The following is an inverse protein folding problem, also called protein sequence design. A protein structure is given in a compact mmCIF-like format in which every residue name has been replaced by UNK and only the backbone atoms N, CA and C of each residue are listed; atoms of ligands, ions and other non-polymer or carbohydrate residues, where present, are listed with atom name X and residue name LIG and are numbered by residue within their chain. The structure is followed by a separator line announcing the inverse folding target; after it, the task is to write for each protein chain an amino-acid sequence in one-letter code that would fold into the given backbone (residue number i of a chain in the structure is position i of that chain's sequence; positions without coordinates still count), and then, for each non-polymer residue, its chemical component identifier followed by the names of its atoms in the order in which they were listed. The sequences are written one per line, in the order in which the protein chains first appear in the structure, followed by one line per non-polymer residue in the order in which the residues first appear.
data_IF_106261761716
#
_entry.id   IF_106261761716
#
_cell.length_a   1.000
_cell.length_b   1.000
_cell.length_c   1.000
_cell.angle_alpha   90.00
_cell.angle_beta   90.00
_cell.angle_gamma   90.00
#
_symmetry.space_group_name_H-M   'P 1'
#
loop_
_entity.id
_entity.type
_entity.pdbx_description
1 polymer ?
#
# COMPACT_ATOMS: atom_id res chain seq x y z
N UNK A 1 -3.29 -9.99 -1.37
CA UNK A 1 -4.74 -9.87 -0.67
C UNK A 1 -5.56 -10.23 -0.16
N UNK A 2 -5.49 -11.81 -0.31
CA UNK A 2 -5.60 -12.72 1.02
C UNK A 2 -4.98 -12.62 2.24
N UNK A 3 -3.33 -12.74 1.74
CA UNK A 3 -2.38 -12.80 2.91
C UNK A 3 -2.49 -11.91 3.56
N UNK A 4 -2.51 -10.23 3.41
CA UNK A 4 -2.46 -9.42 3.99
C UNK A 4 -3.70 -9.29 5.29
N UNK A 5 -4.93 -9.86 4.91
CA UNK A 5 -6.47 -9.85 5.64
C UNK A 5 -6.11 -10.88 6.55
N UNK A 6 -5.67 -12.08 6.25
CA UNK A 6 -5.37 -12.99 7.17
C UNK A 6 -3.79 -12.92 8.07
N UNK A 7 -3.13 -12.39 7.93
CA UNK A 7 -1.92 -12.15 8.62
C UNK A 7 -2.14 -11.88 9.63
N UNK A 8 -3.02 -10.72 10.30
CA UNK A 8 -3.37 -9.74 11.27
C UNK A 8 -3.75 -11.22 12.38
N UNK A 9 -5.00 -12.21 11.77
CA UNK A 9 -5.75 -13.21 12.84
C UNK A 9 -4.72 -13.86 13.26
N UNK A 10 -3.83 -14.39 12.13
CA UNK A 10 -3.16 -15.91 12.76
C UNK A 10 -2.01 -15.40 13.06
N UNK A 11 -1.19 -14.34 12.57
CA UNK A 11 0.00 -13.61 13.42
C UNK A 11 -0.13 -13.32 14.64
N UNK A 12 -1.58 -12.33 15.15
CA UNK A 12 -1.53 -11.80 16.48
C UNK A 12 -2.17 -13.48 17.62
N UNK A 13 -2.64 -14.09 17.21
CA UNK A 13 -3.31 -14.99 17.45
C UNK A 13 -1.90 -16.09 18.37
N UNK A 14 -0.83 -16.06 17.06
CA UNK A 14 0.12 -17.36 17.46
C UNK A 14 0.75 -16.68 18.30
N UNK A 15 1.41 -15.13 17.85
CA UNK A 15 2.04 -14.66 19.08
C UNK A 15 1.89 -14.58 20.63
N UNK A 16 0.05 -14.13 20.73
CA UNK A 16 -0.60 -14.48 21.73
C UNK A 16 -0.19 -16.26 22.59
N UNK A 17 -0.63 -16.87 21.82
CA UNK A 17 -0.18 -18.34 22.27
C UNK A 17 0.60 -18.93 22.60
N UNK A 18 2.17 -18.66 21.67
CA UNK A 18 3.23 -19.26 21.36
C UNK A 18 4.59 -18.12 21.47
N UNK A 19 3.98 -17.12 21.80
CA UNK A 19 5.31 -16.07 21.38
C UNK A 19 5.71 -15.64 19.99
N UNK A 20 5.93 -14.16 19.71
CA UNK A 20 6.73 -13.57 18.76
C UNK A 20 7.24 -14.22 18.04
N UNK A 21 8.31 -15.01 18.41
CA UNK A 21 9.54 -15.91 17.97
C UNK A 21 8.88 -16.99 17.05
N UNK A 22 7.85 -17.79 17.80
CA UNK A 22 6.86 -18.47 16.84
C UNK A 22 6.62 -17.85 15.77
N UNK A 23 5.49 -16.89 16.00
CA UNK A 23 4.89 -16.76 14.95
C UNK A 23 5.81 -16.14 14.15
N UNK A 24 6.90 -15.84 14.13
CA UNK A 24 8.09 -15.26 13.27
C UNK A 24 8.29 -16.32 12.01
N UNK A 25 8.70 -17.61 13.16
CA UNK A 25 9.08 -18.76 12.28
C UNK A 25 7.95 -19.17 11.09
N UNK A 26 6.72 -19.40 11.85
CA UNK A 26 5.30 -19.95 11.15
C UNK A 26 5.57 -18.77 9.60
N UNK A 27 5.31 -17.68 10.00
CA UNK A 27 5.11 -17.15 8.55
C UNK A 27 6.69 -17.25 7.91
N UNK A 28 7.48 -17.50 7.88
CA UNK A 28 8.51 -17.63 6.85
C UNK A 28 8.26 -19.27 6.35
N UNK A 29 7.86 -19.99 6.67
CA UNK A 29 7.48 -21.14 6.29
C UNK A 29 6.47 -21.23 4.96
N UNK A 30 5.56 -20.66 4.61
CA UNK A 30 4.86 -20.84 3.59
C UNK A 30 5.67 -19.86 2.57
N UNK A 31 6.46 -18.72 2.72
CA UNK A 31 7.38 -18.46 1.72
C UNK A 31 8.64 -19.69 1.44
N UNK A 32 8.79 -19.64 2.20
CA UNK A 32 10.10 -20.93 1.99
C UNK A 32 9.86 -21.77 0.59
N UNK A 33 8.37 -22.31 1.32
CA UNK A 33 7.66 -23.37 0.15
C UNK A 33 7.39 -23.17 -1.00
N UNK A 34 7.23 -21.23 -1.10
CA UNK A 34 7.00 -20.89 -2.44
C UNK A 34 7.86 -21.19 -3.17
N UNK A 35 9.00 -20.74 -2.32
CA UNK A 35 10.30 -20.16 -3.35
C UNK A 35 11.14 -21.39 -3.73
N UNK A 36 10.77 -22.47 -2.98
CA UNK A 36 11.04 -24.29 -3.73
C UNK A 36 9.96 -24.78 -4.26
N UNK A 37 8.24 -23.94 -5.00
CA UNK A 37 7.85 -24.46 -5.88
C UNK A 37 8.44 -23.69 -6.79
N UNK A 38 8.13 -22.29 -7.07
CA UNK A 38 8.93 -21.81 -8.16
C UNK A 38 10.37 -22.29 -8.58
N UNK A 39 11.29 -22.75 -7.46
CA UNK A 39 12.58 -22.89 -8.15
C UNK A 39 12.32 -24.32 -8.80
N UNK A 40 11.14 -25.42 -8.33
CA UNK A 40 10.98 -26.33 -9.01
C UNK A 40 10.16 -26.31 -10.46
N UNK A 41 9.40 -25.71 -10.43
CA UNK A 41 7.95 -25.47 -11.40
C UNK A 41 7.97 -24.59 -12.27
N UNK A 42 8.51 -23.29 -11.87
CA UNK A 42 8.40 -22.05 -12.91
C UNK A 42 9.77 -22.33 -14.03
N UNK A 43 9.82 -22.79 -15.12
CA UNK A 43 10.29 -22.43 -16.15
C UNK A 43 10.57 -21.15 -16.66
N UNK A 44 12.01 -20.74 -16.82
CA UNK A 44 11.90 -19.33 -17.85
C UNK A 44 11.40 -19.33 -18.89
N UNK A 45 10.57 -18.42 -19.63
CA UNK A 45 10.95 -17.96 -21.10
C UNK A 45 11.80 -17.86 -21.78
N UNK A 46 11.83 -18.47 -22.79
CA UNK A 46 13.40 -18.29 -23.65
C UNK A 46 13.48 -16.81 -24.00
N UNK A 47 14.60 -16.22 -23.24
CA UNK A 47 14.35 -15.06 -23.49
C UNK A 47 14.87 -14.83 -24.96
N UNK A 48 14.32 -14.09 -25.71
CA UNK A 48 14.36 -13.76 -27.32
C UNK A 48 15.48 -12.88 -26.87
N UNK A 49 16.52 -13.37 -28.11
CA UNK A 49 17.94 -12.89 -28.00
C UNK A 49 17.75 -11.07 -28.17
N UNK A 50 18.61 -10.62 -26.83
CA UNK A 50 18.46 -9.25 -26.24
C UNK A 50 19.58 -9.09 -27.65
N UNK A 51 18.85 -8.13 -28.81
CA UNK A 51 19.96 -7.73 -29.84
C UNK A 51 21.14 -6.52 -29.21
N UNK A 52 22.40 -6.90 -29.69
CA UNK A 52 23.49 -7.17 -28.90
C UNK A 52 24.08 -5.91 -29.10
N UNK A 53 22.86 -4.65 -29.63
CA UNK A 53 23.04 -3.36 -30.23
C UNK A 53 22.71 -2.33 -29.36
N UNK A 54 22.15 -2.78 -27.69
CA UNK A 54 21.18 -1.92 -27.30
C UNK A 54 21.92 -1.75 -25.98
N UNK A 55 22.89 -0.81 -25.80
CA UNK A 55 23.44 -0.32 -24.47
C UNK A 55 22.90 -0.51 -23.22
N UNK A 56 22.88 -0.74 -21.81
CA UNK A 56 22.54 -1.22 -20.91
C UNK A 56 21.33 0.06 -20.57
N UNK A 57 20.27 -0.92 -20.63
CA UNK A 57 19.40 0.41 -19.79
C UNK A 57 19.57 0.72 -18.71
N UNK A 58 19.50 2.53 -18.46
CA UNK A 58 20.33 2.89 -17.02
C UNK A 58 19.80 1.81 -16.19
N UNK A 59 20.61 2.22 -15.21
CA UNK A 59 20.39 1.57 -13.76
C UNK A 59 18.76 2.38 -13.26
N UNK A 60 19.15 3.53 -13.06
CA UNK A 60 17.91 5.19 -12.86
C UNK A 60 17.39 5.15 -14.65
N UNK A 61 15.97 5.33 -14.89
CA UNK A 61 16.23 5.88 -16.07
C UNK A 61 15.00 6.70 -15.65
N UNK A 62 15.82 8.12 -14.99
CA UNK A 62 15.15 9.47 -14.39
C UNK A 62 14.75 10.11 -15.35
N UNK A 63 15.03 9.91 -16.87
CA UNK A 63 14.66 11.00 -17.95
C UNK A 63 13.32 10.76 -17.72
N UNK A 64 12.70 9.72 -17.20
CA UNK A 64 11.12 9.04 -17.43
C UNK A 64 10.14 10.20 -16.52
N UNK A 65 10.79 10.43 -15.37
CA UNK A 65 10.32 11.39 -14.72
C UNK A 65 10.33 12.81 -15.76
N UNK A 66 10.69 13.19 -16.81
CA UNK A 66 10.82 14.22 -17.67
C UNK A 66 8.86 14.09 -17.94
N UNK A 67 8.54 13.17 -18.44
CA UNK A 67 7.07 13.03 -18.67
C UNK A 67 5.95 13.40 -17.33
N UNK A 68 5.31 14.82 -17.91
CA UNK A 68 4.18 14.53 -17.20
C UNK A 68 3.43 13.87 -16.15
N UNK A 69 2.98 12.77 -17.23
CA UNK A 69 1.95 11.53 -16.38
C UNK A 69 3.21 11.02 -15.41
N UNK A 70 3.67 10.44 -15.67
CA UNK A 70 5.11 10.08 -15.10
C UNK A 70 5.37 10.44 -13.60
N UNK A 71 5.95 11.87 -13.89
CA UNK A 71 5.80 12.68 -12.52
C UNK A 71 4.89 12.67 -11.63
N UNK A 72 3.74 13.36 -12.81
CA UNK A 72 2.46 13.04 -11.44
C UNK A 72 1.97 11.61 -10.58
N UNK A 73 2.70 10.43 -11.47
CA UNK A 73 1.73 9.00 -11.15
C UNK A 73 2.64 9.16 -9.77
N UNK A 74 4.25 9.50 -10.33
CA UNK A 74 5.23 9.45 -9.29
C UNK A 74 5.36 10.04 -7.89
N UNK A 75 4.49 11.65 -8.12
CA UNK A 75 4.04 12.60 -7.03
C UNK A 75 3.09 11.48 -6.34
N UNK A 76 1.78 11.43 -7.00
CA UNK A 76 0.87 10.94 -6.02
C UNK A 76 1.21 9.34 -5.78
N UNK A 77 2.13 8.62 -5.73
CA UNK A 77 2.84 7.15 -5.79
C UNK A 77 3.63 8.02 -3.93
N UNK A 78 4.76 9.03 -4.09
CA UNK A 78 4.84 9.32 -3.37
C UNK A 78 3.71 9.05 -1.53
N UNK A 79 2.87 9.97 -2.37
CA UNK A 79 1.92 10.41 -1.20
C UNK A 79 1.40 9.31 -0.68
N UNK A 80 0.76 8.71 -1.71
CA UNK A 80 -0.45 7.46 -1.24
C UNK A 80 0.44 6.37 -0.79
N UNK A 81 1.36 6.09 -1.08
CA UNK A 81 2.27 4.87 -0.59
C UNK A 81 2.70 5.47 1.15
N UNK A 82 3.20 6.59 1.12
CA UNK A 82 3.10 6.66 2.48
C UNK A 82 2.54 6.76 3.19
N UNK A 83 0.96 7.70 3.04
CA UNK A 83 -0.44 7.07 3.82
C UNK A 83 -0.68 5.86 3.91
N UNK A 84 -0.27 5.21 3.01
CA UNK A 84 -0.62 3.71 3.44
C UNK A 84 0.29 3.23 4.22
N UNK A 85 1.34 3.24 4.25
CA UNK A 85 2.30 2.59 5.16
C UNK A 85 2.53 3.34 6.28
N UNK A 86 2.40 4.48 6.83
CA UNK A 86 2.54 5.54 7.99
C UNK A 86 0.56 4.68 8.29
N UNK A 87 -0.11 4.44 7.58
CA UNK A 87 -1.35 3.72 7.76
C UNK A 87 -1.38 2.47 8.32
N UNK A 88 -0.75 1.56 8.17
CA UNK A 88 -0.43 0.15 8.60
C UNK A 88 0.59 -0.10 9.83
N UNK A 89 1.32 0.86 9.98
CA UNK A 89 2.03 0.80 10.93
C UNK A 89 1.27 1.72 12.68
N UNK A 90 1.22 2.69 11.99
CA UNK A 90 0.59 3.47 13.05
C UNK A 90 -0.65 3.20 13.67
N UNK A 91 -1.86 2.79 12.70
CA UNK A 91 -2.84 2.60 13.14
C UNK A 91 -3.29 1.35 14.15
N UNK A 92 -2.68 0.55 13.72
CA UNK A 92 -2.84 -0.35 14.93
C UNK A 92 -2.22 -0.27 16.29
N UNK A 93 -1.30 0.49 16.48
CA UNK A 93 -0.69 1.23 17.53
C UNK A 93 -1.70 2.18 18.18
N UNK A 94 -2.26 2.59 17.60
CA UNK A 94 -3.11 3.62 17.73
C UNK A 94 -4.30 3.10 18.41
N UNK A 95 -4.68 1.84 18.17
CA UNK A 95 -6.09 1.04 18.52
C UNK A 95 -5.56 0.74 19.91
N UNK A 96 -4.15 0.19 20.15
CA UNK A 96 -3.57 -1.02 20.96
C UNK A 96 -3.46 0.05 22.34
N UNK A 97 -2.89 1.68 21.99
CA UNK A 97 -2.23 2.26 22.51
C UNK A 97 -3.33 2.96 23.02
N UNK A 98 -3.61 4.29 22.79
CA UNK A 98 -4.69 5.87 23.05
C UNK A 98 -5.81 4.95 22.88
N UNK A 99 -6.52 3.99 22.53
CA UNK A 99 -7.68 3.89 21.86
C UNK A 99 -7.91 2.30 23.30
N UNK A 100 -6.89 1.77 23.68
CA UNK A 100 -6.70 0.68 24.71
C UNK A 100 -7.17 -0.67 24.46
N UNK A 101 -7.45 -0.55 23.26
CA UNK A 101 -8.54 -2.05 22.40
C UNK A 101 -7.41 -3.62 22.43
N UNK A 102 -8.07 -4.35 23.11
CA UNK A 102 -7.53 -5.91 23.08
C UNK A 102 -6.98 -5.92 21.38
N UNK A 103 -5.78 -6.62 22.06
CA UNK A 103 -4.82 -7.21 20.69
C UNK A 103 -5.88 -7.97 19.24
N UNK A 104 -6.81 -8.51 19.92
CA UNK A 104 -7.51 -9.73 18.86
C UNK A 104 -9.05 -8.68 18.65
N UNK A 105 -9.65 -7.71 19.41
CA UNK A 105 -10.38 -6.75 18.63
C UNK A 105 -9.57 -5.81 17.27
N UNK A 106 -8.47 -5.09 17.65
CA UNK A 106 -7.59 -4.72 16.56
C UNK A 106 -7.56 -5.37 15.65
N UNK A 107 -6.74 -6.43 15.96
CA UNK A 107 -6.40 -7.86 14.71
C UNK A 107 -7.71 -8.13 14.03
N UNK A 108 -8.55 -8.06 14.37
CA UNK A 108 -9.99 -8.04 13.57
C UNK A 108 -10.16 -7.09 12.69
N UNK A 109 -10.36 -5.87 13.27
CA UNK A 109 -10.46 -4.82 12.61
C UNK A 109 -9.26 -4.23 11.32
N UNK A 110 -7.77 -4.94 11.59
CA UNK A 110 -7.44 -4.62 10.63
C UNK A 110 -7.12 -5.93 9.50
N UNK A 111 -7.99 -6.58 10.11
CA UNK A 111 -8.44 -8.19 8.87
C UNK A 111 -9.54 -7.56 7.62
N UNK A 112 -9.91 -6.99 7.85
CA UNK A 112 -11.17 -6.72 7.51
C UNK A 112 -10.32 -5.22 6.43
N UNK A 113 -9.99 -4.49 7.25
CA UNK A 113 -9.18 -3.68 6.24
C UNK A 113 -7.84 -4.12 5.05
N UNK A 114 -7.57 -5.52 5.25
CA UNK A 114 -6.84 -6.08 4.82
C UNK A 114 -7.33 -6.77 3.85
N UNK A 115 -8.29 -6.72 3.27
CA UNK A 115 -9.51 -6.94 2.29
C UNK A 115 -9.55 -6.04 1.23
N UNK A 116 -9.22 -4.99 2.28
CA UNK A 116 -9.91 -3.35 1.25
C UNK A 116 -8.78 -3.58 -0.03
N UNK A 117 -7.51 -3.55 -0.32
CA UNK A 117 -6.76 -3.49 -1.82
C UNK A 117 -6.96 -4.68 -2.19
N UNK A 118 -7.85 -5.43 -1.94
CA UNK A 118 -8.26 -6.47 -3.20
C UNK A 118 -9.79 -5.98 -4.12
N UNK A 119 -10.52 -5.56 -2.59
CA UNK A 119 -11.76 -5.30 -3.56
C UNK A 119 -12.36 -4.21 -4.33
N UNK A 120 -10.92 -3.06 -3.57
CA UNK A 120 -10.88 -1.65 -4.03
C UNK A 120 -10.32 -1.84 -4.88
N UNK A 121 -8.93 -2.41 -5.00
CA UNK A 121 -8.33 -3.19 -6.46
C UNK A 121 -9.43 -3.02 -7.81
N UNK A 122 -9.86 -4.07 -7.55
CA UNK A 122 -10.81 -4.24 -8.73
C UNK A 122 -12.20 -4.09 -8.86
N UNK A 123 -12.92 -2.71 -7.87
CA UNK A 123 -13.90 -1.80 -7.86
C UNK A 123 -13.49 -0.79 -8.49
N UNK A 124 -11.88 0.51 -7.98
CA UNK A 124 -11.54 1.41 -8.76
C UNK A 124 -11.30 1.26 -10.38
N UNK A 125 -10.21 -0.06 -10.61
CA UNK A 125 -10.13 -0.08 -11.52
C UNK A 125 -11.33 -0.32 -12.68
N UNK A 126 -12.77 -0.97 -12.42
CA UNK A 126 -13.20 -1.63 -12.99
C UNK A 126 -14.21 -0.04 -13.34
N UNK A 127 -14.05 0.80 -12.68
CA UNK A 127 -14.82 2.07 -12.22
C UNK A 127 -13.80 3.01 -13.11
N UNK A 128 -12.90 2.73 -13.02
CA UNK A 128 -12.01 3.34 -14.07
C UNK A 128 -11.80 3.43 -15.87
N UNK A 129 -12.36 2.02 -15.71
CA UNK A 129 -12.07 1.65 -17.58
C UNK A 129 -13.59 2.57 -17.99
N UNK A 130 -14.53 2.94 -17.05
CA UNK A 130 -15.61 3.38 -17.35
C UNK A 130 -15.91 4.69 -17.49
N UNK A 131 -15.23 5.45 -16.63
CA UNK A 131 -15.38 6.80 -16.42
C UNK A 131 -13.84 7.82 -16.58
N UNK A 132 -12.96 7.07 -16.59
CA UNK A 132 -12.07 7.65 -17.64
C UNK A 132 -10.85 7.31 -15.82
N UNK A 133 -9.47 7.83 -15.73
CA UNK A 133 -8.40 7.70 -15.21
C UNK A 133 -8.30 8.57 -13.54
N UNK A 134 -8.81 10.11 -14.43
CA UNK A 134 -8.71 10.67 -13.34
C UNK A 134 -9.82 11.20 -12.13
N UNK A 135 -10.72 10.62 -12.99
CA UNK A 135 -12.06 10.83 -11.59
C UNK A 135 -11.71 9.81 -10.40
N UNK A 136 -11.40 8.56 -10.25
CA UNK A 136 -11.55 7.65 -9.37
C UNK A 136 -10.12 8.08 -9.04
N UNK A 137 -8.89 8.35 -9.88
CA UNK A 137 -7.60 8.53 -8.33
C UNK A 137 -7.87 9.21 -7.67
N UNK A 138 -8.96 10.72 -7.68
CA UNK A 138 -8.64 11.93 -7.20
C UNK A 138 -10.02 11.56 -6.03
N UNK A 139 -11.14 10.92 -6.44
CA UNK A 139 -12.13 10.25 -5.34
C UNK A 139 -11.53 9.18 -4.47
N UNK A 140 -10.86 8.60 -4.45
CA UNK A 140 -9.99 7.48 -3.86
C UNK A 140 -8.98 8.46 -3.18
N UNK A 141 -8.27 9.18 -3.26
CA UNK A 141 -7.62 10.07 -2.55
C UNK A 141 -8.23 10.59 -1.52
N UNK A 142 -9.31 11.34 -1.44
CA UNK A 142 -10.19 11.80 -0.47
C UNK A 142 -11.08 10.78 0.10
N UNK A 143 -11.14 9.62 -0.35
CA UNK A 143 -12.07 8.46 0.16
C UNK A 143 -11.03 7.63 0.98
N UNK A 144 -9.66 7.68 0.51
CA UNK A 144 -8.55 7.43 1.65
C UNK A 144 -8.18 8.02 2.78
N UNK A 145 -8.25 9.40 2.32
CA UNK A 145 -7.78 10.17 3.79
C UNK A 145 -9.34 10.20 4.70
N UNK A 146 -10.37 9.79 4.57
CA UNK A 146 -11.09 9.62 5.64
C UNK A 146 -10.81 8.23 6.30
N UNK A 147 -10.32 7.43 6.31
CA UNK A 147 -9.70 5.99 7.39
C UNK A 147 -9.32 6.39 8.60
N UNK A 148 -7.89 8.01 8.18
CA UNK A 148 -7.31 8.30 9.75
C UNK A 148 -8.13 9.36 10.38
N UNK A 149 -9.40 10.10 9.66
CA UNK A 149 -9.87 10.92 10.14
C UNK A 149 -11.14 9.71 11.02
N UNK A 150 -11.52 9.12 10.81
CA UNK A 150 -12.49 7.69 11.09
C UNK A 150 -11.82 7.20 12.47
N UNK A 151 -10.23 6.79 11.80
CA UNK A 151 -10.03 6.52 13.38
C UNK A 151 -9.74 7.42 14.75
N UNK A 152 -9.68 8.70 14.34
CA UNK A 152 -8.91 9.34 15.08
C UNK A 152 -10.55 10.05 15.98
N UNK A 153 -11.51 10.84 14.81
CA UNK A 153 -12.76 11.34 15.57
C UNK A 153 -14.14 10.79 15.84
N UNK A 154 -14.13 9.10 15.20
CA UNK A 154 -15.36 8.42 15.17
C UNK A 154 -15.09 7.73 16.62
N UNK A 155 -15.92 8.39 18.27
CA UNK A 155 -16.07 7.74 19.23
C UNK A 155 -17.25 6.40 19.12
N UNK A 156 -18.30 6.31 17.89
CA UNK A 156 -19.33 5.58 18.16
C UNK A 156 -18.61 3.85 18.29
N UNK A 157 -19.46 2.80 18.14
CA UNK A 157 -19.74 1.15 18.08
C UNK A 157 -18.18 0.97 17.43
N UNK A 158 -17.73 0.04 17.43
CA UNK A 158 -16.21 -0.54 16.75
C UNK A 158 -17.01 -1.40 15.47
N UNK A 159 -18.04 -2.00 14.88
CA UNK A 159 -18.72 -1.94 13.79
C UNK A 159 -18.93 -0.94 13.10
N UNK A 160 -19.47 -0.36 13.38
CA UNK A 160 -20.00 0.78 12.64
C UNK A 160 -18.34 1.70 12.19
N UNK A 161 -17.70 1.84 12.81
CA UNK A 161 -15.92 2.37 12.96
C UNK A 161 -15.12 1.65 11.85
N UNK A 162 -15.84 0.13 11.78
CA UNK A 162 -14.69 -0.63 11.12
C UNK A 162 -15.74 -0.31 9.46
N UNK A 163 -16.64 -0.14 9.60
CA UNK A 163 -17.42 -0.13 8.26
C UNK A 163 -17.11 1.38 7.98
N UNK A 164 -17.09 2.00 8.49
CA UNK A 164 -16.65 3.75 7.65
C UNK A 164 -14.88 3.41 7.63
N UNK A 165 -14.37 2.61 7.84
CA UNK A 165 -12.96 2.28 7.86
C UNK A 165 -13.06 1.59 6.81
N UNK A 166 -13.67 0.52 6.35
CA UNK A 166 -13.59 -0.57 5.27
C UNK A 166 -13.77 0.77 3.67
N UNK A 167 -14.93 1.43 3.74
CA UNK A 167 -15.09 1.93 3.07
C UNK A 167 -14.06 3.21 2.72
N UNK A 168 -13.84 3.54 3.32
CA UNK A 168 -12.51 4.67 3.11
C UNK A 168 -11.20 3.61 2.83
N UNK A 169 -10.78 2.98 3.17
CA UNK A 169 -9.60 2.14 2.79
C UNK A 169 -9.85 1.84 1.54
N UNK A 170 -11.11 1.08 0.92
CA UNK A 170 -11.53 0.82 -0.61
C UNK A 170 -11.02 1.79 -1.37
N UNK A 171 -10.32 3.23 -1.18
CA UNK A 171 -9.96 4.84 -1.62
C UNK A 171 -8.50 4.29 -2.21
N UNK A 172 -7.84 3.42 -1.62
CA UNK A 172 -6.43 2.85 -1.41
C UNK A 172 -6.49 2.01 -2.86
N UNK A 173 -7.67 1.53 -3.36
CA UNK A 173 -7.54 0.41 -4.33
C UNK A 173 -7.34 1.37 -5.89
N UNK A 174 -6.95 2.47 -5.98
CA UNK A 174 -6.30 3.28 -6.89
C UNK A 174 -5.32 3.25 -7.29
N UNK A 175 -4.17 2.03 -6.37
CA UNK A 175 -2.76 1.85 -6.51
C UNK A 175 -2.74 1.35 -7.91
N UNK A 176 -3.34 0.52 -8.57
CA UNK A 176 -2.81 -0.27 -9.91
C UNK A 176 -2.31 0.89 -11.14
N UNK A 177 -3.96 1.88 -10.61
CA UNK A 177 -4.31 3.19 -11.65
C UNK A 177 -2.28 3.76 -12.22
N UNK A 178 -2.21 4.54 -10.79
CA UNK A 178 -1.12 5.26 -10.99
C UNK A 178 0.20 4.48 -10.86
N UNK A 179 0.86 3.38 -10.15
CA UNK A 179 1.61 2.62 -10.58
C UNK A 179 1.81 1.82 -11.96
N UNK A 180 0.56 1.47 -12.54
CA UNK A 180 0.58 0.54 -13.60
C UNK A 180 -0.16 0.85 -14.93
N UNK A 181 -1.33 1.09 -14.46
CA UNK A 181 -2.00 1.47 -15.65
C UNK A 181 -1.93 3.01 -16.62
N UNK A 182 -1.87 4.17 -15.80
CA UNK A 182 -1.27 5.45 -16.54
C UNK A 182 0.10 4.94 -17.32
N UNK A 183 1.04 4.67 -16.31
CA UNK A 183 2.11 4.50 -16.79
C UNK A 183 2.15 3.44 -18.57
N UNK A 184 2.16 2.35 -18.39
CA UNK A 184 1.57 1.63 -19.45
C UNK A 184 0.80 2.26 -20.66
N UNK A 185 -0.11 2.51 -20.62
CA UNK A 185 -0.91 3.88 -21.25
C UNK A 185 0.13 4.97 -21.97
N UNK A 186 0.99 5.42 -21.03
CA UNK A 186 1.39 6.53 -21.27
C UNK A 186 2.69 6.23 -22.40
N UNK A 187 3.88 5.10 -21.66
CA UNK A 187 5.05 4.70 -22.37
C UNK A 187 4.56 4.14 -23.52
N UNK A 188 6.04 3.95 -24.46
CA UNK A 188 6.11 3.00 -25.34
C UNK A 188 6.44 1.32 -24.91
N UNK A 189 5.88 0.39 -25.41
CA UNK A 189 5.99 -0.95 -24.84
C UNK A 189 7.72 -1.73 -24.75
N UNK A 190 8.92 -0.54 -24.75
CA UNK A 190 10.05 -1.14 -24.65
C UNK A 190 10.11 -0.60 -22.85
N UNK A 191 9.54 0.43 -22.64
CA UNK A 191 9.82 1.22 -21.38
C UNK A 191 8.90 1.31 -20.65
N UNK A 192 7.86 0.50 -20.60
CA UNK A 192 6.52 0.24 -19.81
C UNK A 192 7.37 -0.12 -18.64
N UNK A 193 7.85 -1.48 -18.11
CA UNK A 193 8.17 -1.85 -17.47
C UNK A 193 9.11 -0.99 -16.31
N UNK A 194 10.00 -0.46 -16.94
CA UNK A 194 10.61 0.59 -16.30
C UNK A 194 10.10 2.03 -15.88
N UNK A 195 9.56 2.59 -16.89
CA UNK A 195 8.27 3.69 -16.10
C UNK A 195 7.47 2.44 -14.79
N UNK A 196 6.92 1.98 -14.97
CA UNK A 196 6.02 1.59 -13.58
C UNK A 196 7.22 1.50 -12.49
N UNK A 197 8.43 0.77 -12.69
CA UNK A 197 9.44 0.63 -12.04
C UNK A 197 9.85 1.69 -11.42
N UNK A 198 9.87 2.99 -11.74
CA UNK A 198 10.39 4.02 -11.61
C UNK A 198 9.57 4.82 -10.61
N UNK A 199 8.18 4.86 -10.74
CA UNK A 199 7.08 5.00 -10.27
C UNK A 199 7.24 4.70 -8.65
N UNK A 200 7.18 3.35 -8.37
CA UNK A 200 7.21 2.06 -7.40
C UNK A 200 8.30 2.57 -6.69
N UNK A 201 9.55 2.75 -7.29
CA UNK A 201 10.29 3.00 -6.61
C UNK A 201 10.68 4.56 -5.33
N UNK A 202 10.23 5.19 -6.69
CA UNK A 202 10.08 6.65 -6.29
C UNK A 202 8.86 6.64 -4.75
N UNK A 203 8.10 6.30 -5.44
CA UNK A 203 6.75 5.60 -4.35
C UNK A 203 7.25 5.20 -2.98
N UNK A 204 8.13 4.09 -3.22
CA UNK A 204 8.32 3.19 -1.74
C UNK A 204 9.89 4.08 -1.34
N UNK A 205 10.26 4.14 -1.89
CA UNK A 205 11.90 5.09 -1.31
C UNK A 205 11.06 6.40 -0.69
N UNK A 206 10.67 6.87 -1.07
CA UNK A 206 9.90 8.50 -0.34
C UNK A 206 8.32 8.65 0.68
N UNK A 207 8.09 7.89 0.10
CA UNK A 207 6.57 7.75 1.04
C UNK A 207 6.96 6.49 1.82
N UNK A 208 6.99 5.24 1.29
CA UNK A 208 7.00 4.00 1.96
C UNK A 208 8.23 3.97 3.00
N UNK A 209 9.69 4.28 2.84
CA UNK A 209 10.79 4.50 3.94
C UNK A 209 10.94 5.63 4.78
N UNK A 210 10.54 6.93 4.35
CA UNK A 210 10.70 8.24 4.95
C UNK A 210 9.68 8.70 5.71
N UNK A 211 8.69 8.13 5.01
CA UNK A 211 7.16 8.53 5.76
C UNK A 211 7.12 8.05 7.08
N UNK A 212 7.08 6.49 7.52
CA UNK A 212 7.69 6.16 8.76
C UNK A 212 8.38 6.64 9.48
N UNK A 213 9.82 7.03 9.23
CA UNK A 213 11.08 7.38 10.05
C UNK A 213 10.32 8.86 10.37
N UNK A 214 9.80 9.55 9.40
CA UNK A 214 9.47 11.05 9.64
C UNK A 214 8.17 10.64 10.38
N UNK A 215 7.07 10.31 10.34
CA UNK A 215 6.02 9.51 11.42
C UNK A 215 6.53 9.64 12.60
N UNK A 216 7.39 8.73 13.04
CA UNK A 216 7.51 7.83 14.10
C UNK A 216 8.47 8.74 14.58
N UNK A 217 9.49 9.66 14.56
CA UNK A 217 9.69 10.67 14.53
C UNK A 217 9.51 11.61 15.86
N UNK A 218 8.50 12.07 14.55
CA UNK A 218 7.42 12.90 15.40
C UNK A 218 6.29 12.41 16.09
N UNK A 219 5.92 11.30 16.13
CA UNK A 219 4.75 10.72 17.35
C UNK A 219 5.55 10.75 18.42
N UNK A 220 7.04 10.48 18.36
CA UNK A 220 7.95 10.64 19.59
C UNK A 220 8.07 11.68 20.70
N UNK A 221 7.83 12.45 19.58
CA UNK A 221 7.52 14.15 20.15
C UNK A 221 6.29 14.59 20.65
N UNK A 222 5.35 14.15 20.27
CA UNK A 222 3.61 15.13 20.18
C UNK A 222 2.74 13.64 20.70
N UNK A 223 2.01 12.91 19.95
CA UNK A 223 1.29 12.06 20.11
C UNK A 223 1.25 10.58 18.96
N UNK A 224 0.61 9.45 18.57
CA UNK A 224 0.31 8.79 18.15
C UNK A 224 -0.93 9.13 17.29
N UNK A 225 -1.91 10.49 17.55
CA UNK A 225 -2.35 10.83 16.28
C UNK A 225 -1.71 11.43 15.05
N UNK A 226 -0.39 11.95 15.45
CA UNK A 226 0.02 13.16 14.92
C UNK A 226 0.50 11.83 13.34
N UNK A 227 1.03 10.63 13.26
CA UNK A 227 1.44 10.10 12.50
C UNK A 227 -0.11 9.72 11.30
N UNK A 228 -1.25 9.59 11.95
CA UNK A 228 -2.48 9.49 11.22
C UNK A 228 -2.75 11.11 10.96
N UNK A 229 -2.80 11.61 11.27
CA UNK A 229 -2.75 12.98 10.42
C UNK A 229 -1.78 13.45 9.25
N UNK A 230 -0.68 12.95 9.58
CA UNK A 230 0.23 12.98 8.51
C UNK A 230 -0.06 12.06 7.22
N UNK A 231 -0.55 10.88 7.68
CA UNK A 231 -1.51 9.62 6.46
C UNK A 231 -2.64 10.50 5.97
N UNK A 232 -3.50 11.00 6.89
CA UNK A 232 -4.88 11.93 6.22
C UNK A 232 -4.14 13.27 5.36
N UNK A 233 -3.08 14.01 5.92
CA UNK A 233 -2.92 14.77 4.59
C UNK A 233 -1.80 14.49 3.40
N UNK A 234 -1.27 13.50 3.64
CA UNK A 234 -0.71 13.45 2.31
C UNK A 234 -1.72 12.23 1.42
N UNK A 235 -2.72 11.64 1.92
CA UNK A 235 -3.74 11.39 1.39
C UNK A 235 -4.92 12.24 0.54
N UNK A 236 -5.08 13.41 1.21
CA UNK A 236 -5.48 15.18 0.70
C UNK A 236 -4.37 15.50 -0.32
N UNK A 237 -3.53 15.44 -0.05
CA UNK A 237 -2.51 16.14 -1.12
C UNK A 237 -2.49 15.22 -2.51
N UNK A 238 -2.16 13.89 -2.37
CA UNK A 238 -2.83 13.68 -3.81
C UNK A 238 -3.84 13.16 -4.98
N UNK A 239 -4.90 14.28 -4.26
CA UNK A 239 -5.92 14.39 -4.97
C UNK A 239 -6.16 15.64 -5.93
#
# INVERSE_FOLDING_TARGET
LIGTAIAPLVLVALADAFGWRAAFYLAGVPGLILALLIWRFIAEPPQEPRAADHAPPPLLPVRMLANRNIAVCSLISCLMVGSLVIGSIFLPLYFTGPRGWEPATMSRVMAVLGLCPGVGGVLVSWLSDKIGRRPPMIAGCFIAAACPFAALYFGGSIPALTAIMFVAYLGIGMYPLYMGVVPSETLKFRNIAAGMGIVDAVGELTGGVMGPIVAGWLADRTTLETPLLIAAAMSLGGG
#
